data_IF_899206183043
#
_entry.id   IF_899206183043
#
_cell.length_a   1.000
_cell.length_b   1.000
_cell.length_c   1.000
_cell.angle_alpha   90.00
_cell.angle_beta   90.00
_cell.angle_gamma   90.00
#
_symmetry.space_group_name_H-M   'P 1'
#
loop_
_entity.id
_entity.type
_entity.pdbx_description
1 polymer ?
#
# COMPACT_ATOMS: atom_id res chain seq x y z
N UNK A 1 -14.94 -1.13 19.60
CA UNK A 1 -15.47 0.49 20.31
C UNK A 1 -14.94 1.05 19.13
N UNK A 2 -15.84 2.29 19.16
CA UNK A 2 -15.55 3.44 18.07
C UNK A 2 -14.75 4.00 18.69
N UNK A 3 -13.62 4.64 17.73
CA UNK A 3 -12.28 5.19 17.85
C UNK A 3 -11.95 6.20 16.44
N UNK A 4 -11.67 7.41 17.37
CA UNK A 4 -10.31 8.21 16.16
C UNK A 4 -9.35 7.92 15.55
N UNK A 5 -8.66 8.06 14.44
CA UNK A 5 -7.66 7.75 14.15
C UNK A 5 -6.22 8.44 14.74
N UNK A 6 -6.66 9.55 15.54
CA UNK A 6 -5.74 10.20 16.65
C UNK A 6 -5.40 9.48 17.92
N UNK A 7 -6.68 8.40 18.34
CA UNK A 7 -7.07 7.65 19.34
C UNK A 7 -6.53 5.91 18.68
N UNK A 8 -6.84 5.82 17.76
CA UNK A 8 -5.46 4.80 17.21
C UNK A 8 -3.98 5.04 16.68
N UNK A 9 -3.58 5.94 16.12
CA UNK A 9 -2.40 6.68 16.14
C UNK A 9 -1.06 6.26 17.95
N UNK A 10 -2.39 7.04 18.45
CA UNK A 10 -1.78 6.92 19.99
C UNK A 10 -1.62 5.30 20.97
N UNK A 11 -2.75 4.61 20.30
CA UNK A 11 -2.25 3.40 20.60
C UNK A 11 -0.98 2.31 19.88
N UNK A 12 -1.14 2.95 18.50
CA UNK A 12 -0.07 2.29 17.22
C UNK A 12 1.45 2.95 18.49
N UNK A 13 1.46 4.18 19.02
CA UNK A 13 2.72 4.57 19.52
C UNK A 13 3.20 3.85 21.05
N UNK A 14 1.83 3.80 21.42
CA UNK A 14 2.02 3.14 22.84
C UNK A 14 2.69 1.93 22.91
N UNK A 15 2.45 0.95 21.81
CA UNK A 15 2.69 -0.09 21.05
C UNK A 15 4.54 -0.82 21.64
N UNK A 16 4.69 -1.68 22.32
CA UNK A 16 6.09 -1.90 22.31
C UNK A 16 6.13 -2.67 20.95
N UNK A 17 5.63 -2.90 20.13
CA UNK A 17 5.83 -3.68 18.99
C UNK A 17 6.90 -3.36 18.08
N UNK A 18 8.20 -4.36 17.22
CA UNK A 18 8.57 -3.00 16.37
C UNK A 18 7.86 -3.21 15.20
N UNK A 19 6.93 -4.48 14.77
CA UNK A 19 6.35 -4.13 13.64
C UNK A 19 4.62 -4.68 14.03
N UNK A 20 4.24 -3.59 13.58
CA UNK A 20 2.56 -3.46 13.63
C UNK A 20 2.28 -3.22 11.85
N UNK A 21 1.64 -4.57 12.03
CA UNK A 21 0.88 -5.10 10.28
C UNK A 21 -0.43 -4.81 10.45
N UNK A 22 -1.36 -3.94 9.75
CA UNK A 22 -2.33 -3.39 9.36
C UNK A 22 -2.91 -3.45 8.70
N UNK A 23 -3.92 -4.46 8.20
CA UNK A 23 -5.53 -4.54 6.96
C UNK A 23 -5.91 -3.54 6.96
N UNK A 24 -6.57 -2.43 5.75
CA UNK A 24 -7.36 -1.98 5.76
C UNK A 24 -7.93 -1.71 4.12
N UNK A 25 -9.12 -1.75 4.36
CA UNK A 25 -10.17 -1.73 2.73
C UNK A 25 -9.90 -0.74 1.99
N UNK A 26 -9.60 -0.15 0.97
CA UNK A 26 -10.16 0.83 0.33
C UNK A 26 -10.87 2.41 0.88
N UNK A 27 -10.21 3.15 0.76
CA UNK A 27 -10.95 4.17 1.50
C UNK A 27 -11.06 4.11 3.39
N UNK A 28 -10.72 3.16 3.84
CA UNK A 28 -10.91 3.45 4.90
C UNK A 28 -10.24 3.94 5.58
N UNK A 29 -9.50 5.03 5.65
CA UNK A 29 -8.46 6.17 5.67
C UNK A 29 -6.80 5.89 6.50
N UNK A 30 -6.35 4.46 5.80
CA UNK A 30 -5.28 4.56 5.84
C UNK A 30 -3.84 5.66 5.83
N UNK A 31 -4.31 6.14 4.95
CA UNK A 31 -3.66 7.21 4.37
C UNK A 31 -3.49 8.53 5.40
N UNK A 32 -5.14 8.48 6.16
CA UNK A 32 -5.19 9.68 6.89
C UNK A 32 -4.54 9.19 8.27
N UNK A 33 -3.93 7.84 8.65
CA UNK A 33 -3.77 7.66 10.17
C UNK A 33 -2.46 7.78 10.06
N UNK A 34 -1.43 7.88 8.22
CA UNK A 34 -0.25 8.04 8.51
C UNK A 34 0.28 9.49 8.81
N UNK A 35 -0.67 10.27 8.59
CA UNK A 35 -0.88 11.77 8.75
C UNK A 35 -1.11 12.39 10.31
N UNK A 36 -1.77 11.46 11.08
CA UNK A 36 -2.03 11.79 12.01
C UNK A 36 -0.97 11.14 13.02
N UNK A 37 -0.55 9.51 12.66
CA UNK A 37 0.60 9.49 13.41
C UNK A 37 2.00 10.22 13.04
N UNK A 38 2.16 10.76 12.08
CA UNK A 38 3.42 11.71 11.73
C UNK A 38 3.35 12.70 12.51
N UNK A 39 2.04 13.46 12.56
CA UNK A 39 1.75 14.91 13.44
C UNK A 39 1.67 14.58 14.90
N UNK A 40 1.56 13.45 15.69
CA UNK A 40 1.48 13.04 16.72
C UNK A 40 3.01 12.76 17.62
N UNK A 41 4.20 12.05 16.20
CA UNK A 41 5.33 11.84 16.59
C UNK A 41 6.50 13.02 16.07
N UNK A 42 6.15 13.41 15.44
CA UNK A 42 7.15 14.77 14.71
C UNK A 42 6.04 16.25 14.53
N UNK A 43 5.18 16.51 15.51
CA UNK A 43 4.70 17.79 14.86
C UNK A 43 5.24 18.78 14.68
N UNK A 44 4.75 19.54 13.77
CA UNK A 44 5.56 20.88 12.96
C UNK A 44 5.35 21.95 13.75
N UNK A 45 6.94 22.25 14.26
CA UNK A 45 7.28 23.48 14.71
C UNK A 45 6.61 24.25 13.65
N UNK A 46 6.44 25.58 14.16
CA UNK A 46 5.99 26.36 13.22
C UNK A 46 7.08 27.05 12.06
N UNK A 47 8.60 26.79 12.39
CA UNK A 47 9.45 26.91 11.96
C UNK A 47 10.06 25.79 10.81
N UNK A 48 9.55 25.18 10.34
CA UNK A 48 9.79 24.41 9.17
C UNK A 48 9.50 24.83 7.88
N UNK A 49 10.26 25.45 7.04
CA UNK A 49 10.49 25.44 5.60
C UNK A 49 10.80 24.43 5.45
N UNK A 50 10.97 24.12 3.95
CA UNK A 50 11.20 22.57 3.62
C UNK A 50 13.04 22.31 2.99
N UNK A 51 13.08 23.83 3.86
CA UNK A 51 15.13 24.36 3.50
C UNK A 51 15.69 24.27 4.41
N UNK A 52 15.46 23.55 5.81
CA UNK A 52 16.61 23.04 6.60
C UNK A 52 16.77 21.82 6.61
N UNK A 53 17.99 21.70 6.62
CA UNK A 53 19.11 20.24 6.26
C UNK A 53 19.19 19.47 8.00
N UNK A 54 18.69 20.51 8.64
CA UNK A 54 18.79 19.59 9.68
C UNK A 54 17.74 19.08 10.65
N UNK A 55 16.83 18.57 9.54
CA UNK A 55 15.63 17.73 10.22
C UNK A 55 15.61 16.62 11.14
N UNK A 56 15.68 16.78 11.62
CA UNK A 56 15.69 15.29 12.98
C UNK A 56 14.32 14.82 13.05
N UNK A 57 13.41 13.98 11.93
CA UNK A 57 12.09 13.58 12.11
C UNK A 57 12.19 12.40 12.83
N UNK A 58 11.93 12.32 13.71
CA UNK A 58 11.36 11.01 14.31
C UNK A 58 10.60 10.05 13.37
N UNK A 59 10.46 10.50 12.55
CA UNK A 59 9.31 9.04 11.31
C UNK A 59 10.12 9.39 9.55
N UNK A 60 10.12 8.17 8.97
CA UNK A 60 10.20 7.90 8.24
C UNK A 60 8.73 7.46 7.44
N UNK A 61 8.20 7.91 6.40
CA UNK A 61 6.77 7.89 5.80
C UNK A 61 6.67 7.44 4.70
N UNK A 62 6.09 6.62 3.74
CA UNK A 62 6.05 5.81 2.47
C UNK A 62 4.19 5.89 2.37
N UNK A 63 3.51 6.88 1.37
CA UNK A 63 2.33 6.75 1.26
C UNK A 63 2.00 8.03 -0.04
N UNK A 64 0.77 8.41 -0.33
CA UNK A 64 0.20 9.07 -1.29
C UNK A 64 1.12 10.29 -1.49
N UNK A 65 1.28 10.86 -0.37
CA UNK A 65 2.01 12.69 -0.52
C UNK A 65 3.54 12.44 -0.33
N UNK A 66 4.36 11.37 0.02
CA UNK A 66 5.18 11.15 -0.66
C UNK A 66 5.61 10.36 -2.05
N UNK A 67 4.71 9.94 -2.64
CA UNK A 67 4.62 9.19 -4.17
C UNK A 67 4.26 11.07 -4.79
N UNK A 68 3.39 12.34 -4.58
CA UNK A 68 3.41 13.46 -4.96
C UNK A 68 4.01 14.16 -4.86
N UNK A 69 5.77 13.54 -3.98
CA UNK A 69 6.71 14.73 -4.68
C UNK A 69 6.99 14.17 -6.44
N UNK A 70 6.95 13.38 -6.47
CA UNK A 70 7.14 12.81 -8.58
C UNK A 70 5.95 13.36 -9.26
N UNK A 71 6.10 14.02 -10.75
CA UNK A 71 5.09 14.46 -11.04
C UNK A 71 5.63 14.55 -12.46
N UNK A 72 4.40 14.36 -13.62
CA UNK A 72 5.43 14.31 -14.69
C UNK A 72 4.92 16.04 -15.28
N UNK A 73 6.31 15.71 -16.08
CA UNK A 73 6.69 16.79 -17.21
C UNK A 73 5.77 16.59 -18.58
N UNK A 74 5.11 16.62 -19.08
CA UNK A 74 4.55 15.53 -20.43
C UNK A 74 4.92 16.24 -21.34
N UNK A 75 5.85 17.47 -21.43
CA UNK A 75 6.29 18.10 -22.51
C UNK A 75 4.51 18.26 -23.74
N UNK A 76 3.94 18.67 -23.36
CA UNK A 76 2.51 19.07 -24.26
C UNK A 76 2.38 19.47 -25.06
N UNK A 77 3.54 20.54 -25.77
CA UNK A 77 3.32 21.22 -26.70
C UNK A 77 4.59 20.97 -27.72
N UNK A 78 5.18 19.72 -27.25
CA UNK A 78 5.93 18.72 -28.78
C UNK A 78 5.96 17.63 -28.73
N UNK A 79 5.27 16.75 -27.49
CA UNK A 79 5.37 15.67 -27.36
C UNK A 79 6.21 15.01 -27.68
N UNK A 80 7.59 15.23 -27.13
CA UNK A 80 9.15 14.54 -27.34
C UNK A 80 9.87 14.16 -25.85
N UNK A 81 9.75 15.45 -25.12
CA UNK A 81 10.96 15.00 -24.00
C UNK A 81 9.67 14.80 -22.66
N UNK A 82 9.27 13.86 -22.42
CA UNK A 82 8.70 13.53 -21.00
C UNK A 82 9.57 12.83 -20.02
N UNK A 83 9.60 13.62 -18.80
CA UNK A 83 10.26 13.47 -17.93
C UNK A 83 9.55 13.57 -16.55
N UNK A 84 9.55 12.68 -15.35
CA UNK A 84 9.32 12.92 -13.81
C UNK A 84 10.32 13.65 -13.16
N UNK A 85 9.61 14.65 -12.63
CA UNK A 85 10.02 16.06 -12.02
C UNK A 85 9.85 15.74 -10.24
N UNK A 86 11.15 15.47 -9.79
CA UNK A 86 11.04 15.98 -8.18
C UNK A 86 11.05 16.75 -7.60
N UNK A 87 10.25 16.90 -6.57
CA UNK A 87 9.43 18.01 -5.75
C UNK A 87 11.32 17.84 -4.75
N UNK A 88 11.48 19.10 -4.43
CA UNK A 88 12.81 19.58 -3.89
C UNK A 88 12.31 18.82 -2.43
N UNK A 89 13.21 18.07 -1.38
CA UNK A 89 12.69 17.16 -0.55
C UNK A 89 13.98 17.04 -0.12
N UNK A 90 14.14 16.66 1.18
CA UNK A 90 15.56 16.75 2.01
C UNK A 90 15.56 14.98 1.98
N UNK A 91 14.62 14.04 1.75
CA UNK A 91 14.85 12.53 1.28
C UNK A 91 15.68 12.54 0.37
N UNK A 92 15.36 12.62 -1.23
CA UNK A 92 15.68 12.51 -2.17
C UNK A 92 16.99 13.05 -2.21
N UNK A 93 17.62 14.62 -2.07
CA UNK A 93 18.28 15.23 -1.96
C UNK A 93 19.77 14.40 -1.24
N UNK A 94 19.10 13.83 -0.11
CA UNK A 94 20.23 13.54 0.39
C UNK A 94 20.67 11.95 0.19
N UNK A 95 19.66 11.14 -0.34
CA UNK A 95 19.79 9.69 -0.57
C UNK A 95 20.97 9.22 -2.51
N UNK A 96 20.69 10.48 -2.85
CA UNK A 96 21.41 10.78 -4.54
C UNK A 96 22.28 11.50 -4.48
N UNK A 97 22.07 12.92 -3.71
CA UNK A 97 23.37 13.53 -3.78
C UNK A 97 24.82 13.48 -2.76
N UNK A 98 24.43 12.72 -1.61
CA UNK A 98 24.90 12.67 -0.53
C UNK A 98 25.48 11.31 -0.46
N UNK A 99 25.06 10.39 -0.82
CA UNK A 99 24.94 8.83 -0.85
C UNK A 99 25.27 8.44 -2.16
N UNK A 100 25.34 8.85 -3.35
CA UNK A 100 25.37 8.28 -4.84
C UNK A 100 24.75 6.97 -5.03
N UNK A 101 23.28 6.84 -4.31
CA UNK A 101 22.82 5.46 -4.59
C UNK A 101 21.78 5.50 -5.82
N UNK A 102 21.99 6.62 -7.11
CA UNK A 102 21.44 6.57 -8.39
C UNK A 102 21.34 5.43 -9.16
N UNK A 103 22.40 4.61 -8.80
CA UNK A 103 22.64 3.33 -9.37
C UNK A 103 22.25 2.00 -8.09
N UNK A 104 22.16 2.08 -7.37
CA UNK A 104 21.21 1.01 -6.81
C UNK A 104 19.91 1.19 -6.62
N UNK A 105 19.25 1.62 -6.73
CA UNK A 105 17.95 2.49 -7.39
C UNK A 105 17.68 2.21 -8.80
N UNK A 106 17.92 2.26 -9.62
CA UNK A 106 18.20 1.83 -10.92
C UNK A 106 18.18 -0.02 -11.05
N UNK A 107 19.18 -0.11 -10.00
CA UNK A 107 19.19 -1.73 -10.20
C UNK A 107 17.89 -2.39 -9.19
N UNK A 108 17.57 -1.66 -8.43
CA UNK A 108 16.29 -2.08 -7.81
C UNK A 108 15.00 -1.97 -8.36
N UNK A 109 15.10 -1.14 -9.38
CA UNK A 109 13.78 -0.89 -10.42
C UNK A 109 13.50 -1.76 -11.00
N UNK A 110 14.78 -2.32 -11.72
CA UNK A 110 14.82 -3.16 -12.81
C UNK A 110 14.65 -4.64 -12.18
N UNK A 111 14.78 -4.75 -11.16
CA UNK A 111 14.83 -6.30 -10.33
C UNK A 111 13.13 -6.47 -10.49
N UNK A 112 12.38 -5.33 -10.56
CA UNK A 112 10.62 -5.87 -10.74
C UNK A 112 10.48 -5.18 -11.67
N UNK A 113 10.54 -4.59 -12.55
CA UNK A 113 10.61 -4.31 -14.35
C UNK A 113 11.11 -4.72 -15.08
N UNK A 114 12.41 -5.45 -15.01
CA UNK A 114 13.23 -6.23 -16.15
C UNK A 114 13.84 -4.93 -16.31
N UNK A 115 15.21 -5.62 -16.84
CA UNK A 115 16.62 -4.71 -17.39
C UNK A 115 15.91 -4.21 -18.77
N UNK A 116 15.24 -3.62 -19.36
CA UNK A 116 14.91 -3.06 -20.49
C UNK A 116 14.55 -1.72 -20.26
N UNK A 117 14.10 -1.63 -19.00
CA UNK A 117 13.62 0.06 -18.72
C UNK A 117 14.70 0.48 -18.26
N UNK A 118 15.52 1.77 -18.29
CA UNK A 118 16.13 2.76 -17.67
C UNK A 118 16.40 3.44 -17.37
N UNK A 119 15.90 4.12 -15.57
CA UNK A 119 15.96 5.43 -15.19
C UNK A 119 16.99 5.90 -15.78
N UNK A 120 17.42 7.35 -15.81
CA UNK A 120 18.23 8.67 -16.22
C UNK A 120 17.87 9.36 -15.01
N UNK A 121 18.88 9.93 -14.19
CA UNK A 121 18.85 10.76 -13.81
C UNK A 121 19.75 11.74 -14.18
N UNK A 122 19.20 13.50 -14.20
CA UNK A 122 19.58 14.36 -14.82
C UNK A 122 20.90 14.68 -13.92
N UNK A 123 21.90 15.24 -15.19
CA UNK A 123 23.18 16.09 -14.18
C UNK A 123 22.34 17.56 -14.09
N UNK A 124 23.36 18.56 -13.38
CA UNK A 124 22.97 19.60 -13.35
C UNK A 124 22.93 20.35 -14.81
N UNK A 125 22.09 21.45 -15.36
CA UNK A 125 21.81 21.74 -16.28
C UNK A 125 21.27 23.17 -16.58
N UNK A 126 21.78 23.94 -17.26
CA UNK A 126 21.25 25.32 -17.73
C UNK A 126 20.25 24.81 -18.57
N UNK A 127 19.08 26.07 -18.09
CA UNK A 127 17.85 25.85 -19.76
C UNK A 127 17.06 27.10 -19.88
N UNK A 128 16.17 27.49 -20.71
CA UNK A 128 15.43 28.55 -20.79
C UNK A 128 13.52 28.33 -20.29
N UNK A 129 13.09 28.78 -19.46
CA UNK A 129 11.42 28.88 -18.90
C UNK A 129 10.83 29.03 -19.92
N UNK A 130 9.45 28.95 -20.61
CA UNK A 130 8.15 29.60 -21.65
C UNK A 130 9.22 31.11 -21.75
N UNK A 131 9.32 31.86 -20.44
CA UNK A 131 9.40 33.38 -21.04
C UNK A 131 10.53 33.50 -21.57
N UNK A 132 11.71 32.86 -21.81
CA UNK A 132 13.02 33.15 -22.47
C UNK A 132 13.93 33.39 -20.86
N UNK A 133 13.73 33.12 -19.88
CA UNK A 133 14.82 33.76 -18.79
C UNK A 133 15.34 32.17 -18.43
N UNK A 134 16.69 32.30 -18.01
CA UNK A 134 17.48 31.22 -17.80
C UNK A 134 17.14 30.52 -16.38
N UNK A 135 17.11 29.53 -16.97
CA UNK A 135 16.79 28.65 -15.58
C UNK A 135 17.84 27.45 -14.75
N UNK A 136 18.28 27.52 -13.71
CA UNK A 136 19.01 26.26 -13.36
C UNK A 136 18.53 24.95 -12.62
N UNK A 137 18.29 23.80 -13.78
CA UNK A 137 18.19 22.71 -13.62
C UNK A 137 18.91 21.87 -12.62
N UNK A 138 18.56 21.74 -11.06
CA UNK A 138 19.51 20.93 -10.41
C UNK A 138 19.90 19.62 -10.97
N UNK A 139 20.98 18.87 -10.17
CA UNK A 139 21.19 17.72 -10.51
C UNK A 139 19.71 16.95 -9.47
N UNK A 140 19.35 15.60 -10.13
CA UNK A 140 18.66 14.65 -9.41
C UNK A 140 17.49 14.91 -9.74
N UNK A 141 16.92 16.36 -10.26
CA UNK A 141 15.64 16.74 -9.88
C UNK A 141 14.53 16.35 -10.95
N UNK A 142 15.13 15.93 -12.13
CA UNK A 142 14.42 14.96 -13.52
C UNK A 142 15.03 13.69 -13.21
N UNK A 143 14.24 12.52 -13.96
CA UNK A 143 14.22 11.68 -14.44
C UNK A 143 13.54 11.20 -15.67
N UNK A 144 14.41 11.02 -16.86
CA UNK A 144 13.98 10.38 -17.90
C UNK A 144 14.16 8.75 -17.98
N UNK A 145 13.64 8.17 -18.97
CA UNK A 145 13.46 6.65 -19.15
C UNK A 145 13.82 6.36 -20.74
N UNK A 146 14.45 5.09 -20.77
CA UNK A 146 14.79 5.08 -21.89
C UNK A 146 14.60 3.22 -22.15
N UNK A 147 14.41 2.95 -23.10
CA UNK A 147 13.67 1.41 -23.93
C UNK A 147 15.17 0.70 -24.37
N UNK A 148 15.82 0.15 -23.93
CA UNK A 148 16.71 -0.67 -24.81
C UNK A 148 16.84 -2.02 -25.35
N UNK A 149 16.43 -1.68 -27.16
CA UNK A 149 15.68 -3.20 -27.56
C UNK A 149 17.18 -3.60 -28.20
N UNK A 150 17.59 -4.09 -27.81
CA UNK A 150 18.75 -5.66 -28.93
C UNK A 150 19.31 -4.46 -29.74
N UNK A 151 19.21 -4.77 -31.01
CA UNK A 151 20.10 -4.00 -32.16
C UNK A 151 19.18 -2.48 -32.65
N UNK A 152 18.12 -2.25 -32.13
CA UNK A 152 17.94 -0.74 -32.34
C UNK A 152 18.48 0.39 -31.68
N UNK A 153 18.31 1.09 -31.77
CA UNK A 153 18.95 2.75 -31.18
C UNK A 153 17.49 3.04 -29.86
N UNK A 154 18.57 3.23 -28.69
CA UNK A 154 17.44 3.55 -27.49
C UNK A 154 16.50 4.58 -28.05
N UNK A 155 14.80 4.39 -27.21
CA UNK A 155 13.94 4.75 -27.47
C UNK A 155 14.18 5.93 -26.02
N UNK A 156 14.77 7.27 -25.94
CA UNK A 156 14.90 7.54 -24.67
C UNK A 156 13.25 8.45 -24.96
N UNK A 157 13.09 9.30 -23.19
CA UNK A 157 12.29 10.27 -22.60
C UNK A 157 10.88 8.98 -22.79
N UNK A 158 10.75 8.27 -22.54
CA UNK A 158 9.66 7.19 -22.48
C UNK A 158 8.40 7.67 -21.28
N UNK A 159 7.63 7.79 -21.59
CA UNK A 159 6.82 7.68 -20.50
C UNK A 159 6.17 5.73 -20.12
N UNK A 160 6.72 5.90 -18.67
CA UNK A 160 6.38 4.76 -18.19
C UNK A 160 4.54 4.41 -17.36
N UNK A 161 4.05 3.16 -17.62
CA UNK A 161 2.77 2.72 -16.35
C UNK A 161 2.90 3.46 -15.31
N UNK A 162 1.55 3.66 -15.01
CA UNK A 162 1.35 4.38 -13.34
C UNK A 162 2.08 3.09 -12.66
N UNK A 163 1.67 1.56 -12.96
CA UNK A 163 2.66 0.44 -11.83
C UNK A 163 4.09 0.69 -12.12
N UNK A 164 5.13 1.15 -13.02
CA UNK A 164 6.34 1.26 -13.06
C UNK A 164 6.23 2.40 -12.70
N UNK A 165 5.72 3.54 -12.55
CA UNK A 165 5.87 4.87 -11.30
C UNK A 165 5.65 4.56 -10.21
N UNK A 166 5.18 3.56 -9.71
CA UNK A 166 4.94 3.07 -8.21
C UNK A 166 6.12 2.61 -8.00
N UNK A 167 6.30 1.25 -8.26
CA UNK A 167 7.66 1.00 -8.47
C UNK A 167 8.97 1.82 -8.44
N UNK A 168 9.26 2.69 -9.50
CA UNK A 168 10.19 3.41 -9.41
C UNK A 168 10.48 4.30 -8.31
N UNK A 169 9.02 4.87 -7.83
CA UNK A 169 8.87 5.78 -6.31
C UNK A 169 9.88 5.06 -5.23
N UNK A 170 8.68 3.95 -5.24
CA UNK A 170 9.13 2.47 -4.42
C UNK A 170 10.50 2.37 -3.79
N UNK A 171 11.36 2.40 -4.98
CA UNK A 171 12.62 1.68 -5.44
C UNK A 171 13.88 2.81 -4.64
N UNK A 172 13.51 3.89 -4.64
CA UNK A 172 13.76 4.94 -4.36
C UNK A 172 13.80 5.32 -2.91
N UNK A 173 12.72 4.76 -1.90
CA UNK A 173 11.74 4.80 -0.48
C UNK A 173 12.83 3.50 -0.19
N UNK A 174 12.86 2.32 -0.68
CA UNK A 174 13.41 1.17 -0.49
C UNK A 174 14.51 1.04 0.13
N UNK A 175 15.64 2.05 -0.86
CA UNK A 175 17.20 2.52 -0.71
C UNK A 175 17.23 3.31 0.20
N UNK A 176 16.37 4.56 0.47
CA UNK A 176 16.41 5.44 1.65
C UNK A 176 15.84 4.88 2.85
N UNK A 177 15.31 3.70 2.64
CA UNK A 177 15.16 2.53 4.57
C UNK A 177 16.25 1.94 5.10
N UNK A 178 16.79 1.24 3.37
CA UNK A 178 18.13 0.79 3.75
C UNK A 178 19.35 1.11 4.67
N UNK A 179 19.75 2.33 3.82
CA UNK A 179 20.27 3.04 4.15
C UNK A 179 20.24 3.66 6.37
N UNK A 180 18.93 3.92 5.88
CA UNK A 180 18.84 4.40 7.15
C UNK A 180 19.20 3.30 8.08
N UNK A 181 18.52 2.34 8.36
CA UNK A 181 19.00 0.86 8.58
C UNK A 181 20.13 0.76 9.20
N UNK A 182 21.09 1.13 7.91
CA UNK A 182 22.72 0.81 8.05
C UNK A 182 23.14 1.51 8.84
N UNK A 183 22.60 2.46 8.43
CA UNK A 183 23.36 3.84 9.96
C UNK A 183 22.85 3.19 11.28
N UNK A 184 21.66 3.18 11.52
CA UNK A 184 21.29 3.10 12.60
C UNK A 184 21.56 2.01 13.52
N UNK A 185 21.90 0.77 12.83
CA UNK A 185 22.46 -0.17 13.18
C UNK A 185 24.16 -0.32 14.14
N UNK A 186 24.61 1.08 13.31
CA UNK A 186 25.72 0.85 14.27
C UNK A 186 25.87 2.11 15.49
N UNK A 187 26.22 1.12 16.34
CA UNK A 187 25.25 1.38 17.97
C UNK A 187 25.91 3.04 18.32
N UNK A 188 27.53 3.13 18.27
CA UNK A 188 27.99 3.88 18.62
C UNK A 188 27.58 5.50 17.41
N UNK A 189 26.82 6.49 17.67
CA UNK A 189 26.66 7.68 17.14
C UNK A 189 27.67 7.93 16.34
N UNK A 190 28.92 8.24 17.26
CA UNK A 190 30.41 9.45 16.41
C UNK A 190 30.79 8.16 15.51
N UNK A 191 29.95 7.36 15.17
CA UNK A 191 31.04 6.62 13.60
C UNK A 191 30.14 6.40 12.65
N UNK A 192 28.61 7.22 12.71
CA UNK A 192 27.83 7.31 12.10
C UNK A 192 27.77 8.34 10.78
N UNK A 193 27.75 7.80 9.45
CA UNK A 193 28.04 8.56 8.50
C UNK A 193 26.99 10.02 8.37
N UNK A 194 26.20 9.89 9.45
CA UNK A 194 25.48 11.48 9.63
C UNK A 194 24.12 10.96 10.71
N UNK A 195 24.45 12.36 11.39
CA UNK A 195 23.79 12.42 12.48
C UNK A 195 21.82 12.57 12.78
N UNK A 196 21.60 12.85 10.71
CA UNK A 196 20.88 13.53 10.42
C UNK A 196 19.08 12.33 10.75
N UNK A 197 19.67 10.86 11.41
CA UNK A 197 18.76 9.81 11.37
C UNK A 197 18.66 9.63 12.86
N UNK A 198 19.52 9.74 13.80
CA UNK A 198 19.81 9.34 15.05
C UNK A 198 18.70 9.74 15.77
N UNK A 199 17.82 10.65 15.61
CA UNK A 199 16.51 10.14 16.33
C UNK A 199 15.28 10.02 15.70
N UNK A 200 15.74 9.16 14.57
CA UNK A 200 14.56 8.27 13.78
C UNK A 200 13.94 6.92 14.90
N UNK A 201 12.89 6.96 15.02
CA UNK A 201 12.27 5.79 15.90
C UNK A 201 10.97 4.99 14.83
N UNK A 202 10.78 5.62 14.16
CA UNK A 202 9.31 4.71 13.01
C UNK A 202 9.95 4.94 11.72
N UNK A 203 9.08 3.94 10.83
CA UNK A 203 9.14 3.76 9.52
C UNK A 203 7.59 3.86 9.08
N UNK A 204 6.58 4.38 8.37
CA UNK A 204 5.24 3.83 8.51
C UNK A 204 5.07 3.70 6.72
N UNK A 205 4.83 2.52 6.69
CA UNK A 205 4.87 2.15 4.63
C UNK A 205 3.07 1.99 4.75
N UNK A 206 2.96 2.71 4.02
CA UNK A 206 1.01 2.90 3.32
C UNK A 206 1.02 2.63 2.22
N UNK A 207 0.66 1.35 1.92
CA UNK A 207 0.43 0.69 0.65
C UNK A 207 1.51 0.80 -0.43
N UNK A 208 3.05 0.26 -0.17
CA UNK A 208 4.13 0.73 -1.25
C UNK A 208 4.19 0.34 -2.64
N UNK A 209 2.71 -0.75 -2.73
CA UNK A 209 2.85 -0.70 -4.48
C UNK A 209 1.36 -1.17 -4.58
N UNK A 210 0.46 -0.60 -4.95
CA UNK A 210 -1.31 -1.37 -5.38
C UNK A 210 -1.11 -1.74 -6.92
N UNK A 211 -0.20 -1.62 -7.65
CA UNK A 211 -0.76 -2.15 -9.15
C UNK A 211 0.41 -2.93 -9.76
N UNK A 212 0.83 -3.96 -8.86
CA UNK A 212 1.71 -5.00 -9.25
C UNK A 212 1.14 -6.82 -9.48
N UNK A 213 1.62 -7.54 -10.49
CA UNK A 213 1.30 -8.79 -10.51
C UNK A 213 1.57 -9.14 -9.28
N UNK A 214 0.80 -11.01 -9.06
CA UNK A 214 1.13 -11.43 -7.65
C UNK A 214 2.62 -11.76 -7.74
N UNK A 215 3.63 -12.08 -8.39
CA UNK A 215 4.99 -12.43 -8.25
C UNK A 215 5.42 -11.44 -8.39
N UNK A 216 5.58 -10.54 -8.51
CA UNK A 216 6.31 -8.84 -8.32
C UNK A 216 5.91 -8.28 -7.15
N UNK A 217 4.83 -8.64 -6.47
CA UNK A 217 4.15 -8.09 -5.44
C UNK A 217 4.52 -9.16 -3.88
N UNK A 218 5.03 -10.49 -4.43
CA UNK A 218 5.72 -11.33 -3.47
C UNK A 218 6.78 -10.99 -3.53
N UNK A 219 7.73 -10.71 -4.06
CA UNK A 219 8.96 -10.29 -4.51
C UNK A 219 9.47 -9.35 -3.51
N UNK A 220 8.79 -8.06 -3.72
CA UNK A 220 8.94 -7.07 -3.23
C UNK A 220 8.61 -7.13 -1.62
N UNK A 221 7.68 -8.20 -1.42
CA UNK A 221 7.07 -8.08 0.07
C UNK A 221 7.82 -8.81 0.71
N UNK A 222 9.18 -9.77 0.27
CA UNK A 222 9.99 -10.57 0.65
C UNK A 222 10.91 -9.37 1.00
N UNK A 223 11.45 -8.92 0.36
CA UNK A 223 12.64 -7.83 0.46
C UNK A 223 11.98 -6.75 1.53
N UNK A 224 10.98 -6.54 1.91
CA UNK A 224 10.68 -5.30 2.77
C UNK A 224 10.59 -6.34 4.20
N UNK A 225 10.74 -7.65 4.40
CA UNK A 225 10.03 -8.55 4.95
C UNK A 225 11.80 -8.50 5.83
N UNK A 226 12.77 -8.66 4.28
CA UNK A 226 14.23 -9.09 4.83
C UNK A 226 14.88 -7.59 5.50
N UNK A 227 14.31 -6.54 4.81
CA UNK A 227 14.90 -5.26 5.65
C UNK A 227 14.56 -4.97 6.78
N UNK A 228 13.44 -4.80 7.07
CA UNK A 228 12.67 -5.06 8.78
C UNK A 228 13.46 -6.05 9.33
N UNK A 229 14.05 -7.06 9.21
CA UNK A 229 14.24 -8.09 9.92
C UNK A 229 16.31 -7.88 9.75
N UNK A 230 16.50 -6.84 9.08
CA UNK A 230 18.19 -6.35 8.84
C UNK A 230 18.20 -5.61 9.86
N UNK A 231 17.36 -4.21 10.34
CA UNK A 231 17.42 -3.59 11.50
C UNK A 231 17.13 -4.21 12.68
N UNK A 232 18.34 -4.15 13.47
CA UNK A 232 19.11 -3.67 14.34
C UNK A 232 18.87 -3.10 15.70
N UNK A 233 18.39 -2.09 15.37
CA UNK A 233 18.46 -0.60 16.23
C UNK A 233 16.74 -1.09 16.76
N UNK A 234 16.32 0.05 17.34
CA UNK A 234 15.25 0.10 18.13
C UNK A 234 13.98 0.44 17.18
N UNK A 235 14.30 0.67 16.08
CA UNK A 235 13.74 1.15 14.93
C UNK A 235 12.08 0.51 14.93
N UNK A 236 10.99 1.18 14.95
CA UNK A 236 9.62 0.45 14.58
C UNK A 236 9.25 0.82 13.57
N UNK A 237 8.33 -0.65 13.10
CA UNK A 237 7.72 -0.59 11.49
C UNK A 237 6.18 -0.77 11.52
N UNK A 238 5.73 0.57 11.19
CA UNK A 238 4.02 0.28 11.21
C UNK A 238 4.01 0.22 9.26
N UNK A 239 2.80 -0.64 8.73
CA UNK A 239 2.88 -0.88 7.40
C UNK A 239 1.17 -1.46 7.24
N UNK A 240 0.63 -0.03 6.60
CA UNK A 240 -0.69 -0.59 6.14
C UNK A 240 -0.54 -1.04 4.79
N UNK A 241 -1.66 -2.29 4.71
CA UNK A 241 -2.01 -2.61 3.36
C UNK A 241 -3.42 -2.81 3.09
N UNK A 242 -4.06 -2.87 2.09
CA UNK A 242 -5.34 -3.35 1.20
C UNK A 242 -5.39 -4.61 0.26
N UNK A 243 -4.38 -5.16 0.51
CA UNK A 243 -3.78 -5.96 -0.25
C UNK A 243 -4.03 -7.53 0.40
N UNK A 244 -4.53 -8.63 0.38
CA UNK A 244 -4.02 -9.52 0.98
C UNK A 244 -3.60 -10.50 0.85
N UNK A 245 -2.75 -10.56 -0.38
CA UNK A 245 -1.55 -10.85 -0.95
C UNK A 245 -0.18 -10.92 -0.09
N UNK A 246 0.01 -9.25 0.17
CA UNK A 246 0.90 -8.99 0.34
C UNK A 246 0.91 -8.54 2.16
N UNK A 247 -0.29 -8.71 2.84
CA UNK A 247 -0.35 -8.76 4.53
C UNK A 247 -0.32 -10.30 4.44
N UNK A 248 -0.24 -10.95 3.84
CA UNK A 248 -0.40 -12.77 4.49
C UNK A 248 1.30 -12.79 3.94
N UNK A 249 1.59 -13.01 3.05
CA UNK A 249 3.06 -12.85 2.39
C UNK A 249 4.16 -12.22 3.82
N UNK A 250 3.60 -10.75 4.25
CA UNK A 250 4.28 -10.13 5.09
C UNK A 250 4.26 -10.48 6.22
N UNK A 251 3.22 -10.96 6.48
CA UNK A 251 2.94 -11.72 7.74
C UNK A 251 3.71 -13.25 8.48
N UNK A 252 3.90 -14.11 7.35
CA UNK A 252 4.13 -15.35 7.40
C UNK A 252 5.79 -14.88 7.32
N UNK A 253 6.79 -14.37 6.48
CA UNK A 253 8.06 -13.60 6.41
C UNK A 253 8.44 -12.84 7.41
N UNK A 254 8.03 -12.32 8.35
CA UNK A 254 8.36 -12.07 9.58
C UNK A 254 8.29 -12.22 11.03
N UNK A 255 6.97 -13.65 10.79
CA UNK A 255 7.48 -14.88 11.81
C UNK A 255 6.34 -14.23 12.82
N UNK A 256 5.46 -13.22 12.24
CA UNK A 256 4.40 -13.04 13.29
C UNK A 256 3.86 -14.16 14.23
N UNK A 257 3.58 -15.08 13.51
CA UNK A 257 2.91 -16.43 14.43
C UNK A 257 3.70 -17.23 15.58
N UNK A 258 4.87 -16.59 15.93
CA UNK A 258 5.96 -17.29 16.62
C UNK A 258 5.24 -17.01 18.22
N UNK A 259 4.86 -17.49 18.74
CA UNK A 259 4.46 -17.32 21.02
C UNK A 259 3.38 -17.67 21.51
N UNK A 260 3.15 -17.29 22.43
CA UNK A 260 2.21 -16.74 22.68
C UNK A 260 1.06 -15.63 23.30
N UNK A 261 1.91 -14.68 22.56
CA UNK A 261 1.75 -13.18 22.49
C UNK A 261 1.61 -12.75 21.02
N UNK A 262 0.27 -12.93 20.27
CA UNK A 262 0.08 -12.84 19.03
C UNK A 262 -0.29 -11.48 18.74
N UNK A 263 0.95 -10.42 18.79
CA UNK A 263 0.87 -8.98 18.96
C UNK A 263 1.37 -8.39 17.82
N UNK A 264 0.52 -7.29 17.27
CA UNK A 264 1.47 -6.58 16.29
C UNK A 264 0.54 -6.77 14.94
N UNK A 265 -0.77 -7.61 14.81
CA UNK A 265 -1.54 -7.75 13.52
C UNK A 265 -2.83 -7.51 13.88
N UNK A 266 -3.33 -6.20 12.71
CA UNK A 266 -4.45 -5.55 13.34
C UNK A 266 -5.50 -5.46 11.42
N UNK A 267 -6.87 -5.34 11.55
CA UNK A 267 -7.44 -4.73 10.79
C UNK A 267 -8.56 -3.45 11.38
N UNK A 268 -8.38 -2.84 10.35
CA UNK A 268 -8.44 -1.22 10.63
C UNK A 268 -9.79 -1.23 9.71
N UNK A 269 -11.02 -0.69 10.35
CA UNK A 269 -12.37 -1.10 9.99
C UNK A 269 -12.99 0.66 10.17
N UNK A 270 -13.36 1.65 8.55
CA UNK A 270 -13.96 2.68 9.11
C UNK A 270 -15.84 2.14 9.21
N UNK A 271 -16.30 3.42 9.88
CA UNK A 271 -17.56 2.37 10.70
C UNK A 271 -18.38 4.01 9.78
N UNK A 272 -19.69 3.52 9.98
CA UNK A 272 -20.64 4.34 9.04
C UNK A 272 -20.80 5.78 9.59
N UNK A 273 -20.86 5.97 11.06
CA UNK A 273 -20.44 7.14 12.13
C UNK A 273 -19.57 7.94 11.81
N UNK A 274 -18.08 7.35 10.56
CA UNK A 274 -17.12 8.82 10.83
C UNK A 274 -16.21 7.56 11.53
N UNK A 275 -16.27 6.93 12.41
CA UNK A 275 -15.32 6.21 13.63
C UNK A 275 -14.72 5.02 12.84
N UNK A 276 -13.40 4.81 13.79
CA UNK A 276 -13.07 3.55 13.18
C UNK A 276 -12.67 2.59 14.66
N UNK A 277 -12.48 1.25 13.95
CA UNK A 277 -12.26 0.06 14.70
C UNK A 277 -10.90 -0.50 14.34
N UNK A 278 -9.67 -0.45 15.31
CA UNK A 278 -8.65 -0.99 15.24
C UNK A 278 -8.86 -2.57 15.96
N UNK A 279 -8.87 -3.59 15.37
CA UNK A 279 -9.20 -4.78 15.61
C UNK A 279 -8.04 -5.78 15.97
N UNK A 280 -7.68 -6.08 16.81
CA UNK A 280 -6.40 -7.12 16.74
C UNK A 280 -6.80 -8.50 16.24
N UNK A 281 -5.84 -9.06 15.05
CA UNK A 281 -6.38 -10.34 14.48
C UNK A 281 -5.48 -11.51 14.89
N UNK A 282 -6.01 -12.19 15.87
CA UNK A 282 -5.25 -13.82 15.91
C UNK A 282 -5.53 -14.37 15.21
N UNK A 283 -4.28 -15.38 15.05
CA UNK A 283 -4.64 -16.65 13.85
C UNK A 283 -3.21 -17.31 13.75
N UNK A 284 -2.94 -18.37 12.62
CA UNK A 284 -2.03 -18.52 11.62
C UNK A 284 -2.31 -17.32 10.30
N UNK A 285 -1.52 -17.91 9.80
CA UNK A 285 -1.76 -16.65 8.03
C UNK A 285 -3.24 -16.86 7.44
N UNK A 286 -3.69 -18.33 7.47
CA UNK A 286 -4.93 -19.11 6.91
C UNK A 286 -5.88 -19.02 8.32
N UNK A 287 -5.98 -17.96 9.42
CA UNK A 287 -6.80 -17.40 10.21
C UNK A 287 -6.32 -15.81 10.82
N UNK A 288 -5.24 -15.52 10.27
CA UNK A 288 -5.05 -13.92 10.67
C UNK A 288 -5.89 -13.11 10.08
N UNK A 289 -5.60 -13.32 8.68
CA UNK A 289 -6.24 -12.70 7.60
C UNK A 289 -6.50 -13.43 6.47
N UNK A 290 -7.35 -14.68 6.72
CA UNK A 290 -8.21 -15.04 5.85
C UNK A 290 -9.23 -14.32 5.22
N UNK A 291 -8.93 -13.19 4.01
CA UNK A 291 -9.75 -12.65 3.10
C UNK A 291 -11.14 -13.06 2.92
N UNK A 292 -11.03 -14.17 2.64
CA UNK A 292 -12.60 -15.08 2.59
C UNK A 292 -12.94 -15.32 3.78
N UNK A 293 -12.96 -15.91 4.86
CA UNK A 293 -13.36 -15.50 5.76
C UNK A 293 -13.32 -14.93 7.03
N UNK A 294 -13.07 -13.42 6.87
CA UNK A 294 -13.31 -12.46 7.29
C UNK A 294 -14.56 -11.58 6.56
N UNK A 295 -14.22 -11.56 4.64
CA UNK A 295 -15.74 -11.66 3.90
C UNK A 295 -16.73 -12.50 4.83
N UNK A 296 -16.33 -13.84 5.04
CA UNK A 296 -17.61 -14.73 5.37
C UNK A 296 -18.22 -14.10 6.82
N UNK A 297 -17.83 -14.02 7.69
CA UNK A 297 -18.15 -13.63 9.15
C UNK A 297 -18.84 -11.71 8.59
N UNK A 298 -18.22 -11.00 7.86
CA UNK A 298 -18.43 -9.98 7.66
C UNK A 298 -20.48 -10.09 6.94
N UNK A 299 -20.47 -11.11 5.95
CA UNK A 299 -21.84 -10.87 5.27
C UNK A 299 -22.84 -12.06 6.38
N UNK A 300 -22.06 -13.04 7.18
CA UNK A 300 -22.96 -13.35 7.84
C UNK A 300 -23.31 -12.55 8.96
N UNK A 301 -22.12 -11.90 9.34
CA UNK A 301 -22.93 -10.62 11.21
C UNK A 301 -24.23 -10.09 10.15
N UNK A 302 -24.18 -9.31 9.19
CA UNK A 302 -24.87 -8.41 8.40
C UNK A 302 -26.43 -8.87 7.85
N UNK A 303 -26.41 -10.31 7.68
CA UNK A 303 -27.51 -10.91 7.60
C UNK A 303 -28.03 -11.00 8.56
N UNK A 304 -27.05 -11.67 9.62
CA UNK A 304 -27.92 -11.96 10.94
C UNK A 304 -28.44 -10.71 11.78
N UNK A 305 -27.59 -9.79 11.33
CA UNK A 305 -28.29 -8.15 12.05
C UNK A 305 -29.58 -7.48 11.14
N UNK A 306 -29.88 -8.28 9.97
CA UNK A 306 -30.58 -7.80 9.16
C UNK A 306 -30.37 -6.24 7.93
N UNK A 307 -28.71 -5.96 8.33
CA UNK A 307 -28.22 -4.72 7.87
C UNK A 307 -27.41 -5.23 6.81
N UNK A 308 -27.71 -5.27 5.76
CA UNK A 308 -27.48 -6.23 4.71
C UNK A 308 -27.14 -4.85 3.52
N UNK A 309 -25.62 -4.08 3.05
CA UNK A 309 -26.04 -2.88 2.72
C UNK A 309 -25.21 -3.05 1.15
N UNK A 310 -25.07 -2.14 0.30
CA UNK A 310 -24.71 -2.56 -1.15
C UNK A 310 -23.07 -2.84 -0.94
N UNK A 311 -22.51 -3.07 -0.67
CA UNK A 311 -21.17 -3.17 -0.15
C UNK A 311 -21.16 -4.24 -0.38
N UNK A 312 -21.68 -5.19 0.83
CA UNK A 312 -22.15 -6.47 1.13
C UNK A 312 -22.22 -7.45 -0.20
N UNK A 313 -22.77 -6.67 -0.93
CA UNK A 313 -23.08 -7.62 -2.58
C UNK A 313 -21.66 -7.68 -3.50
N UNK A 314 -20.62 -6.38 -2.68
CA UNK A 314 -19.03 -6.55 -3.47
C UNK A 314 -18.11 -7.79 -2.51
N UNK A 315 -18.60 -7.75 -1.27
CA UNK A 315 -18.16 -8.62 -0.36
C UNK A 315 -18.52 -10.21 -0.91
N UNK A 316 -19.52 -10.28 -1.41
CA UNK A 316 -20.55 -11.63 -1.64
C UNK A 316 -19.75 -11.98 -3.33
N UNK A 317 -19.50 -11.21 -4.09
CA UNK A 317 -18.72 -11.52 -5.56
C UNK A 317 -17.38 -12.06 -5.14
N UNK A 318 -16.84 -10.87 -4.39
CA UNK A 318 -14.99 -11.62 -4.18
C UNK A 318 -14.91 -12.70 -3.54
N UNK A 319 -15.83 -13.04 -2.47
CA UNK A 319 -16.72 -14.69 -2.07
C UNK A 319 -16.23 -15.96 -2.71
N UNK A 320 -17.42 -15.72 -3.90
CA UNK A 320 -17.76 -16.20 -5.20
C UNK A 320 -16.78 -16.31 -6.38
N UNK A 321 -15.45 -15.80 -6.17
CA UNK A 321 -15.11 -15.38 -7.67
C UNK A 321 -13.56 -16.03 -6.56
N UNK A 322 -13.13 -16.12 -5.45
CA UNK A 322 -12.13 -16.95 -5.30
C UNK A 322 -13.00 -18.18 -4.91
N UNK A 323 -13.48 -18.57 -4.29
CA UNK A 323 -13.93 -19.95 -4.66
C UNK A 323 -13.87 -20.56 -5.91
N UNK A 324 -14.47 -19.69 -7.26
CA UNK A 324 -14.66 -20.32 -8.78
C UNK A 324 -13.05 -20.52 -8.77
N UNK A 325 -11.91 -19.44 -8.65
CA UNK A 325 -10.93 -19.50 -8.48
C UNK A 325 -10.02 -20.87 -8.07
N UNK A 326 -10.27 -21.00 -7.11
CA UNK A 326 -9.39 -22.64 -5.95
C UNK A 326 -10.04 -23.59 -6.67
N UNK A 327 -11.31 -23.38 -7.27
CA UNK A 327 -12.25 -24.73 -7.51
C UNK A 327 -11.86 -24.81 -9.02
N UNK A 328 -11.24 -24.14 -9.61
CA UNK A 328 -11.31 -24.31 -11.48
C UNK A 328 -12.01 -24.24 -12.13
N UNK A 329 -12.67 -23.40 -11.88
CA UNK A 329 -13.96 -22.78 -12.65
C UNK A 329 -13.70 -21.44 -13.52
N UNK A 330 -13.90 -21.55 -15.04
CA UNK A 330 -13.42 -19.79 -15.80
C UNK A 330 -14.41 -18.96 -14.99
N UNK A 331 -15.85 -18.90 -14.54
CA UNK A 331 -16.27 -17.92 -14.18
C UNK A 331 -17.07 -18.14 -12.93
N UNK A 332 -16.80 -17.51 -12.12
CA UNK A 332 -17.46 -16.99 -10.78
C UNK A 332 -18.91 -17.34 -10.72
N UNK A 333 -19.85 -16.94 -11.92
CA UNK A 333 -21.50 -17.18 -12.27
C UNK A 333 -21.62 -18.47 -11.84
N UNK A 334 -20.55 -19.45 -12.48
CA UNK A 334 -20.84 -20.94 -12.70
C UNK A 334 -21.16 -21.40 -11.48
N UNK A 335 -20.66 -20.86 -10.14
CA UNK A 335 -21.18 -21.37 -9.03
C UNK A 335 -22.63 -21.15 -8.44
N UNK A 336 -23.34 -20.04 -9.15
CA UNK A 336 -24.51 -19.62 -8.77
C UNK A 336 -25.83 -20.40 -8.81
N UNK A 337 -26.57 -20.78 -8.00
CA UNK A 337 -27.59 -21.71 -7.78
C UNK A 337 -28.50 -21.72 -9.00
N UNK A 338 -29.66 -22.64 -9.56
CA UNK A 338 -30.48 -22.46 -10.23
C UNK A 338 -30.80 -20.95 -10.58
N UNK A 339 -31.38 -20.18 -11.76
CA UNK A 339 -31.42 -19.07 -12.27
C UNK A 339 -29.87 -17.95 -12.24
N UNK A 340 -29.54 -18.33 -12.52
CA UNK A 340 -27.63 -18.16 -12.58
C UNK A 340 -27.75 -16.49 -13.42
N UNK A 341 -28.31 -16.44 -14.30
CA UNK A 341 -28.39 -15.23 -15.01
C UNK A 341 -29.12 -14.00 -13.96
N UNK A 342 -29.97 -14.38 -13.35
CA UNK A 342 -30.94 -13.24 -12.18
C UNK A 342 -29.80 -13.05 -11.39
N UNK A 343 -29.78 -13.97 -10.78
CA UNK A 343 -28.22 -13.49 -9.85
C UNK A 343 -27.61 -12.73 -9.74
N UNK A 344 -26.51 -13.28 -10.94
CA UNK A 344 -25.36 -12.63 -11.66
C UNK A 344 -25.42 -11.20 -11.95
N UNK A 345 -26.94 -11.30 -12.32
CA UNK A 345 -27.61 -9.77 -12.76
C UNK A 345 -27.32 -8.58 -12.07
N UNK A 346 -27.73 -9.34 -10.63
CA UNK A 346 -28.43 -8.73 -9.35
C UNK A 346 -27.28 -8.38 -8.74
N UNK A 347 -26.11 -9.47 -8.35
CA UNK A 347 -24.67 -9.09 -7.71
C UNK A 347 -24.18 -8.07 -8.27
N UNK A 348 -23.77 -8.13 -10.04
CA UNK A 348 -22.86 -6.96 -11.04
C UNK A 348 -24.09 -6.03 -10.78
N UNK A 349 -25.09 -5.80 -10.42
CA UNK A 349 -25.99 -4.58 -10.15
C UNK A 349 -25.62 -3.81 -9.25
N UNK A 350 -25.00 -4.54 -7.67
CA UNK A 350 -24.79 -3.36 -7.08
C UNK A 350 -23.16 -3.91 -6.58
N UNK A 351 -22.63 -4.36 -6.80
CA UNK A 351 -21.40 -4.66 -6.88
C UNK A 351 -20.34 -4.35 -7.68
N UNK A 352 -20.82 -3.26 -8.95
CA UNK A 352 -20.13 -2.59 -10.01
C UNK A 352 -19.96 -0.89 -9.32
N UNK A 353 -18.67 -0.60 -9.53
CA UNK A 353 -18.48 0.82 -8.80
C UNK A 353 -18.09 1.85 -10.17
N UNK A 354 -18.39 1.06 -11.46
CA UNK A 354 -17.43 1.78 -12.49
C UNK A 354 -18.52 1.91 -13.65
N UNK A 355 -19.58 2.23 -13.56
CA UNK A 355 -20.72 2.68 -14.38
C UNK A 355 -22.11 3.56 -13.92
N UNK A 356 -21.54 4.61 -14.10
CA UNK A 356 -22.35 5.92 -13.77
C UNK A 356 -22.65 6.52 -12.13
N UNK A 357 -22.13 7.46 -11.80
CA UNK A 357 -22.45 8.40 -11.21
C UNK A 357 -22.98 7.91 -9.72
N UNK A 358 -22.44 8.54 -8.47
CA UNK A 358 -22.42 8.71 -6.92
C UNK A 358 -24.06 8.85 -6.57
N UNK A 359 -24.86 9.31 -7.36
CA UNK A 359 -25.93 9.94 -7.35
C UNK A 359 -27.39 8.94 -7.51
N UNK A 360 -27.20 8.03 -7.65
CA UNK A 360 -28.82 7.40 -8.34
C UNK A 360 -28.76 5.63 -7.96
N UNK A 361 -27.99 5.35 -6.95
CA UNK A 361 -28.60 3.65 -6.47
C UNK A 361 -28.73 3.75 -4.93
N UNK A 362 -30.68 3.17 -4.84
CA UNK A 362 -30.98 3.18 -3.70
C UNK A 362 -30.82 1.92 -2.72
N UNK A 363 -30.62 2.27 -1.43
CA UNK A 363 -30.34 0.99 -0.77
C UNK A 363 -30.98 -0.04 -1.46
N UNK A 364 -30.46 -1.68 -1.39
CA UNK A 364 -31.06 -2.07 -1.22
C UNK A 364 -32.10 -2.82 -0.48
N UNK A 365 -33.42 -3.06 -1.14
CA UNK A 365 -35.15 -3.89 -0.72
C UNK A 365 -34.35 -4.72 -0.17
N UNK A 366 -35.81 -5.02 0.82
CA UNK A 366 -35.53 -6.40 1.51
C UNK A 366 -35.42 -8.01 0.84
N UNK A 367 -36.31 -7.66 -0.16
CA UNK A 367 -35.44 -9.00 -1.36
C UNK A 367 -34.61 -8.80 -1.54
N UNK A 368 -33.30 -7.80 -2.21
CA UNK A 368 -32.42 -7.96 -2.55
C UNK A 368 -31.54 -8.23 -1.36
N UNK A 369 -31.75 -8.17 0.09
CA UNK A 369 -30.85 -8.18 0.93
C UNK A 369 -31.30 -9.33 1.51
N UNK A 370 -32.39 -10.36 1.03
CA UNK A 370 -32.82 -11.66 1.28
C UNK A 370 -31.72 -12.60 -0.28
N UNK A 371 -31.42 -11.46 -0.97
CA UNK A 371 -30.57 -12.53 -2.15
C UNK A 371 -29.35 -12.51 -1.55
N UNK A 372 -28.74 -11.72 -0.81
CA UNK A 372 -27.35 -11.85 -0.57
C UNK A 372 -27.43 -13.14 0.62
N UNK A 373 -28.37 -13.08 1.79
CA UNK A 373 -28.42 -14.34 2.72
C UNK A 373 -28.48 -15.66 2.02
N UNK A 374 -29.51 -15.86 0.82
CA UNK A 374 -29.41 -17.16 -0.25
C UNK A 374 -28.37 -17.44 -0.72
N UNK A 375 -27.62 -16.52 -1.47
CA UNK A 375 -26.53 -16.55 -2.33
C UNK A 375 -25.29 -16.89 -1.12
N UNK A 376 -25.24 -16.50 0.28
CA UNK A 376 -24.06 -16.16 0.81
C UNK A 376 -24.56 -18.12 1.23
N UNK A 377 -25.52 -18.48 1.94
CA UNK A 377 -25.94 -19.99 2.32
C UNK A 377 -25.66 -20.84 1.49
N UNK A 378 -26.05 -20.92 0.09
CA UNK A 378 -25.36 -21.65 -1.12
C UNK A 378 -24.32 -21.82 -1.09
N UNK A 379 -23.32 -20.59 -1.10
CA UNK A 379 -22.24 -20.78 -1.62
C UNK A 379 -20.88 -21.65 -0.26
N UNK A 380 -21.54 -20.96 1.13
CA UNK A 380 -21.11 -21.89 2.33
C UNK A 380 -21.65 -23.63 2.40
N UNK A 381 -22.69 -23.77 2.10
CA UNK A 381 -23.39 -25.29 2.29
C UNK A 381 -22.88 -26.09 0.87
N UNK A 382 -22.75 -25.61 -0.46
CA UNK A 382 -22.52 -26.63 -1.29
C UNK A 382 -21.19 -26.87 -1.94
N UNK A 383 -20.21 -25.64 -0.98
CA UNK A 383 -18.73 -25.71 -1.43
C UNK A 383 -17.87 -26.06 -0.55
N UNK A 384 -18.06 -26.94 0.53
CA UNK A 384 -17.42 -27.40 1.34
C UNK A 384 -16.64 -26.64 2.37
N UNK A 385 -17.23 -25.53 2.75
CA UNK A 385 -16.73 -24.47 4.12
C UNK A 385 -16.83 -25.30 4.81
N UNK A 386 -15.37 -24.89 6.02
CA UNK A 386 -15.47 -25.65 7.52
C UNK A 386 -16.83 -24.80 8.50
N UNK A 387 -17.58 -25.68 9.06
CA UNK A 387 -18.69 -25.09 9.80
C UNK A 387 -17.67 -25.16 10.81
N UNK A 388 -18.36 -23.78 11.98
CA UNK A 388 -18.23 -24.22 13.59
C UNK A 388 -18.70 -25.34 14.15
N UNK A 389 -18.29 -26.29 14.59
CA UNK A 389 -19.20 -27.05 15.91
C UNK A 389 -19.61 -26.32 17.01
N UNK A 390 -20.87 -26.45 16.50
CA UNK A 390 -21.75 -25.60 17.68
C UNK A 390 -21.01 -26.70 19.25
N UNK A 391 -20.80 -25.63 19.81
CA UNK A 391 -20.58 -26.15 21.43
C UNK A 391 -21.33 -25.94 22.37
N UNK A 392 -21.73 -27.56 22.60
CA UNK A 392 -22.97 -28.25 23.13
C UNK A 392 -22.75 -28.15 24.46
#
# INVERSE_FOLDING_TARGET
>A
MSQTLREIAEQLRASDKKVQLIYAFNGSGKTRLSREFKELVSPKSAAETDNDEDHKSKILYYNAFTEDLYYWDNDLEKDTKRKLKIQPNAYTFWILQDQGLDQNIIAYFQLHTGNKLTPHFNQEYTTQDQQGNQIMVKAFSEVTFSYERGNEEPREYVKISKGEESVFIWSIFYNLIEQVIGILNIPEESERDTDSYNELQYVFIDDPVSSLDDNHLIELTVNIAELIKSSESGLKFIITTHNPLFYNVLYNELGLKKGTKKEGCYLLESLEDGTFNLEVKYGDSNKSFSYHLYLKETIKAAIEANKVERYHFTLLRNLYEKTASFLGYPRWSELLPDDKETYYRRVVQFANHNTLSNEAVAQPSDPEKNTVGVLFNHLIENYSYWQEESAS
#
